data_IF_097146743929
#
_entry.id   IF_097146743929
#
_cell.length_a   1.000
_cell.length_b   1.000
_cell.length_c   1.000
_cell.angle_alpha   90.00
_cell.angle_beta   90.00
_cell.angle_gamma   90.00
#
_symmetry.space_group_name_H-M   'P 1'
#
loop_
_entity.id
_entity.type
_entity.pdbx_description
1 polymer ?
#
# COMPACT_ATOMS: atom_id res chain seq x y z
N UNK A 1 13.53 -1.01 -9.89
CA UNK A 1 13.42 0.01 -8.86
C UNK A 1 12.11 0.97 -9.32
N UNK A 2 11.17 0.35 -8.55
CA UNK A 2 9.87 1.75 -9.24
C UNK A 2 10.14 3.02 -8.61
N UNK A 3 9.95 3.84 -9.50
CA UNK A 3 10.13 5.50 -10.16
C UNK A 3 8.71 6.31 -9.59
N UNK A 4 7.75 5.71 -10.06
CA UNK A 4 6.53 6.46 -10.27
C UNK A 4 5.49 5.45 -9.26
N UNK A 5 4.95 5.80 -8.67
CA UNK A 5 3.78 5.08 -7.83
C UNK A 5 2.37 5.65 -7.71
N UNK A 6 1.52 4.88 -8.20
CA UNK A 6 -0.33 5.23 -8.27
C UNK A 6 -0.55 4.88 -6.54
N UNK A 7 -0.68 5.49 -5.64
CA UNK A 7 -2.27 5.03 -4.58
C UNK A 7 -3.31 5.53 -4.75
N UNK A 8 -4.29 4.64 -4.65
CA UNK A 8 -5.78 4.60 -5.01
C UNK A 8 -6.64 4.37 -3.33
N UNK A 9 -7.37 5.17 -3.02
CA UNK A 9 -7.53 5.72 -1.78
C UNK A 9 -7.04 6.36 -0.56
N UNK A 10 -7.21 7.59 -0.91
CA UNK A 10 -6.30 8.60 0.52
C UNK A 10 -6.75 8.73 1.82
N UNK A 11 -7.46 7.46 2.21
CA UNK A 11 -7.74 7.11 3.90
C UNK A 11 -6.43 7.30 4.55
N UNK A 12 -7.09 6.92 5.26
CA UNK A 12 -5.87 6.21 6.76
C UNK A 12 -4.53 5.50 6.17
N UNK A 13 -4.67 4.56 5.32
CA UNK A 13 -3.47 3.64 4.84
C UNK A 13 -2.79 4.55 3.84
N UNK A 14 -3.66 4.87 2.84
CA UNK A 14 -2.76 5.55 1.25
C UNK A 14 -2.48 6.97 1.69
N UNK A 15 -2.91 7.81 2.67
CA UNK A 15 -2.53 8.40 2.57
C UNK A 15 -0.82 8.42 3.41
N UNK A 16 -1.12 7.25 4.46
CA UNK A 16 0.77 6.85 5.12
C UNK A 16 1.82 6.28 3.60
N UNK A 17 0.63 5.81 3.02
CA UNK A 17 1.54 5.12 1.78
C UNK A 17 2.18 5.77 1.04
N UNK A 18 1.26 6.50 0.55
CA UNK A 18 1.90 7.91 -0.16
C UNK A 18 2.84 8.52 0.23
N UNK A 19 2.74 9.33 2.02
CA UNK A 19 3.98 9.46 2.73
C UNK A 19 5.00 9.05 2.65
N UNK A 20 5.33 7.55 2.99
CA UNK A 20 6.09 6.61 3.33
C UNK A 20 6.88 6.66 1.67
N UNK A 21 6.46 6.55 0.45
CA UNK A 21 6.83 6.23 -0.90
C UNK A 21 7.60 8.16 -1.14
N UNK A 22 6.70 8.71 -1.00
CA UNK A 22 7.31 9.69 -1.27
C UNK A 22 8.32 10.77 -0.44
N UNK A 23 8.76 10.52 0.68
CA UNK A 23 9.92 10.28 1.50
C UNK A 23 10.49 9.98 1.27
N UNK A 24 11.00 8.45 0.66
CA UNK A 24 11.85 7.73 -0.23
C UNK A 24 12.22 7.52 -1.41
N UNK A 25 11.68 9.34 -1.99
CA UNK A 25 12.52 10.00 -3.33
C UNK A 25 11.60 8.93 -4.68
N UNK A 26 10.15 8.44 -4.23
CA UNK A 26 9.55 7.95 -5.31
C UNK A 26 8.61 9.23 -5.41
N UNK A 27 8.11 9.34 -6.85
CA UNK A 27 7.08 10.03 -7.53
C UNK A 27 5.74 9.57 -7.11
N UNK A 28 4.69 10.32 -6.61
CA UNK A 28 3.18 9.53 -5.70
C UNK A 28 2.21 10.34 -6.25
N UNK A 29 1.50 9.39 -7.07
CA UNK A 29 0.15 10.19 -7.50
C UNK A 29 -1.01 9.48 -6.23
N UNK A 30 -2.01 10.20 -6.51
CA UNK A 30 -2.74 9.97 -5.25
C UNK A 30 -4.39 9.76 -5.71
N UNK A 31 -4.74 8.85 -6.07
CA UNK A 31 -6.06 8.98 -6.78
C UNK A 31 -7.28 8.14 -5.54
N UNK A 32 -8.29 9.10 -5.47
CA UNK A 32 -9.65 9.00 -4.94
C UNK A 32 -10.72 9.26 -5.16
N UNK A 33 -12.04 8.34 -5.56
CA UNK A 33 -13.01 8.70 -5.95
C UNK A 33 -14.06 10.11 -5.58
N UNK A 34 -13.33 10.94 -4.29
CA UNK A 34 -14.04 12.07 -3.92
C UNK A 34 -12.71 12.93 -3.79
N UNK A 35 -12.35 13.97 -4.47
CA UNK A 35 -11.61 15.12 -4.58
C UNK A 35 -11.05 15.65 -3.30
N UNK A 36 -12.30 15.93 -2.36
CA UNK A 36 -11.34 16.47 -0.93
C UNK A 36 -11.13 15.85 -0.14
N UNK A 37 -10.92 13.75 -0.66
CA UNK A 37 -10.59 13.13 0.80
C UNK A 37 -8.75 13.32 -0.04
N UNK A 38 -8.36 13.51 -1.25
CA UNK A 38 -6.86 13.65 -1.41
C UNK A 38 -6.18 14.91 -0.97
N UNK A 39 -7.25 16.33 -1.35
CA UNK A 39 -6.14 17.28 -0.51
C UNK A 39 -6.11 17.06 0.64
N UNK A 40 -7.44 16.53 1.91
CA UNK A 40 -7.09 16.17 3.23
C UNK A 40 -6.08 15.31 3.76
N UNK A 41 -5.45 14.28 3.01
CA UNK A 41 -4.81 13.60 2.63
C UNK A 41 -3.21 14.12 2.58
N UNK A 42 -2.91 15.22 1.70
CA UNK A 42 -1.97 16.09 1.35
C UNK A 42 -1.77 16.84 2.66
N UNK A 43 -2.75 17.36 2.84
CA UNK A 43 -2.61 18.32 4.23
C UNK A 43 -2.26 17.87 5.13
N UNK A 44 -2.93 16.34 5.77
CA UNK A 44 -2.56 15.78 6.73
C UNK A 44 -1.21 15.43 6.49
N UNK A 45 -0.52 14.88 5.75
CA UNK A 45 0.76 14.67 5.26
C UNK A 45 2.08 16.12 5.58
N UNK A 46 1.52 17.06 5.16
CA UNK A 46 2.33 18.53 5.21
C UNK A 46 2.38 18.88 6.67
N UNK A 47 1.05 18.68 7.89
CA UNK A 47 1.33 19.39 8.76
C UNK A 47 2.26 17.94 9.34
N UNK A 48 2.02 16.75 8.96
CA UNK A 48 2.66 16.01 9.98
C UNK A 48 4.10 16.08 9.75
N UNK A 49 4.95 15.87 8.22
CA UNK A 49 5.84 16.71 7.76
C UNK A 49 6.56 17.87 8.42
N UNK A 50 5.59 19.08 8.68
CA UNK A 50 5.87 20.13 9.40
C UNK A 50 6.55 19.98 10.99
N UNK A 51 5.69 18.85 11.49
CA UNK A 51 5.85 18.41 13.12
C UNK A 51 7.26 17.92 13.13
N UNK A 52 7.49 17.09 12.13
CA UNK A 52 9.13 16.43 12.02
C UNK A 52 10.23 17.55 11.87
N UNK A 53 9.97 18.74 10.93
CA UNK A 53 10.51 19.42 10.60
C UNK A 53 10.79 20.58 11.87
N UNK A 54 9.85 21.04 12.91
CA UNK A 54 9.98 21.56 14.10
C UNK A 54 10.81 20.48 15.24
N UNK A 55 10.48 19.63 15.19
CA UNK A 55 11.56 18.23 16.39
C UNK A 55 12.67 18.25 15.54
N UNK A 56 12.84 19.21 14.70
CA UNK A 56 14.86 18.52 14.16
C UNK A 56 14.94 17.17 13.37
N UNK A 57 13.98 16.17 12.89
CA UNK A 57 13.82 15.37 12.53
C UNK A 57 13.94 15.23 11.03
N UNK A 58 13.31 16.68 10.41
CA UNK A 58 13.77 16.11 8.96
C UNK A 58 14.27 17.97 8.38
N UNK A 59 14.44 17.76 7.66
CA UNK A 59 15.39 19.07 6.92
C UNK A 59 13.84 19.65 6.49
N UNK A 60 13.84 21.04 6.10
CA UNK A 60 12.90 22.06 5.34
C UNK A 60 13.07 21.34 4.10
N UNK A 61 14.40 20.95 3.24
CA UNK A 61 14.53 20.77 2.37
C UNK A 61 14.15 19.51 1.91
N UNK A 62 14.43 18.45 2.43
CA UNK A 62 13.66 16.98 2.61
C UNK A 62 12.29 17.37 2.59
N UNK A 63 11.66 18.30 3.24
CA UNK A 63 9.81 18.60 3.76
C UNK A 63 9.36 18.80 2.18
N UNK A 64 10.07 20.02 2.28
CA UNK A 64 9.79 20.50 0.55
C UNK A 64 9.73 19.09 -0.38
N UNK A 65 10.86 18.70 -0.66
CA UNK A 65 10.78 17.72 -1.87
C UNK A 65 9.95 16.57 -1.63
N UNK A 66 9.67 16.40 -0.28
CA UNK A 66 8.71 15.17 -0.15
C UNK A 66 7.30 16.02 -0.49
N UNK A 67 6.80 17.01 -0.28
CA UNK A 67 5.39 17.23 -0.65
C UNK A 67 5.48 17.57 -2.39
N UNK A 68 6.67 17.73 -3.02
CA UNK A 68 6.11 17.93 -4.31
C UNK A 68 6.83 16.69 -5.18
N UNK A 69 6.55 15.74 -4.42
CA UNK A 69 6.56 14.17 -4.79
C UNK A 69 5.49 13.90 -4.41
N UNK A 70 4.41 14.45 -4.38
CA UNK A 70 2.63 13.92 -3.79
C UNK A 70 1.92 15.04 -4.42
N UNK A 71 1.60 14.00 -5.48
CA UNK A 71 0.26 14.69 -6.55
C UNK A 71 -0.76 13.90 -6.78
N UNK A 72 -1.82 15.02 -6.69
CA UNK A 72 -3.66 14.80 -6.91
C UNK A 72 -3.09 13.93 -8.34
N UNK A 73 -4.14 13.24 -8.23
CA UNK A 73 -4.58 12.51 -9.63
C UNK A 73 -6.36 13.22 -9.73
N UNK A 74 -6.01 14.00 -10.84
CA UNK A 74 -7.92 14.18 -10.90
C UNK A 74 -8.56 12.97 -11.63
N UNK A 75 -8.14 12.07 -12.31
CA UNK A 75 -8.58 10.73 -12.55
C UNK A 75 -7.62 9.56 -12.79
N UNK A 76 -8.60 8.36 -12.41
CA UNK A 76 -7.76 7.09 -12.52
C UNK A 76 -6.86 7.15 -13.49
N UNK A 77 -6.81 7.64 -15.30
CA UNK A 77 -5.93 7.96 -16.44
C UNK A 77 -4.92 8.45 -15.58
N UNK A 78 -4.52 8.90 -15.28
CA UNK A 78 -3.55 9.96 -14.70
C UNK A 78 -2.23 9.13 -13.83
N UNK A 79 -2.75 7.37 -13.90
CA UNK A 79 -1.70 6.35 -13.18
C UNK A 79 -1.15 5.54 -14.23
N UNK A 80 -1.83 6.13 -15.73
CA UNK A 80 -1.28 4.79 -16.94
C UNK A 80 -0.04 4.34 -16.87
N UNK A 81 0.90 6.01 -16.38
CA UNK A 81 2.52 6.03 -16.49
C UNK A 81 2.96 5.58 -15.39
N UNK A 82 2.40 4.90 -14.63
CA UNK A 82 2.80 4.15 -12.99
C UNK A 82 3.34 2.67 -13.16
N UNK A 83 4.38 2.62 -12.24
CA UNK A 83 5.47 1.72 -12.58
C UNK A 83 4.81 0.59 -11.40
N UNK A 84 3.96 0.90 -9.97
CA UNK A 84 3.77 0.28 -9.41
C UNK A 84 1.92 1.15 -9.07
N UNK A 85 0.73 0.20 -9.02
CA UNK A 85 0.01 0.82 -8.50
C UNK A 85 -0.70 0.08 -7.18
N UNK A 86 -0.98 0.77 -5.88
CA UNK A 86 -1.36 0.16 -4.63
C UNK A 86 -2.82 0.53 -4.74
N UNK A 87 -3.72 -0.41 -4.30
CA UNK A 87 -4.82 0.07 -4.02
C UNK A 87 -4.77 -0.04 -2.35
N UNK A 88 -5.86 0.61 -1.88
CA UNK A 88 -6.24 1.05 -0.33
C UNK A 88 -7.59 1.44 -0.11
N UNK A 89 -8.52 0.99 -0.87
CA UNK A 89 -9.81 1.63 -0.34
C UNK A 89 -10.59 0.28 0.51
N UNK A 90 -11.85 0.61 0.60
CA UNK A 90 -12.81 -0.24 1.10
C UNK A 90 -12.59 -1.79 0.61
N UNK A 91 -12.58 -2.42 2.05
CA UNK A 91 -12.00 -4.00 1.86
C UNK A 91 -13.72 -4.52 1.41
N UNK A 92 -13.71 -4.35 0.12
CA UNK A 92 -14.83 -5.36 -0.46
C UNK A 92 -14.49 -6.02 -1.66
N UNK A 93 -14.65 -6.99 -1.83
CA UNK A 93 -13.87 -7.74 -2.82
C UNK A 93 -14.32 -7.31 -4.46
N UNK A 94 -15.57 -7.49 -4.59
CA UNK A 94 -15.80 -7.12 -5.47
C UNK A 94 -15.66 -5.85 -6.25
N UNK A 95 -15.60 -4.44 -5.45
CA UNK A 95 -14.70 -3.61 -5.52
C UNK A 95 -13.61 -3.76 -5.50
N UNK A 96 -12.68 -4.21 -5.31
CA UNK A 96 -11.09 -4.58 -5.51
C UNK A 96 -11.08 -5.12 -6.96
N UNK A 97 -11.82 -5.75 -7.41
CA UNK A 97 -11.69 -6.71 -8.57
C UNK A 97 -12.20 -5.71 -9.60
N UNK A 98 -12.90 -5.36 -9.53
CA UNK A 98 -13.77 -4.26 -10.84
C UNK A 98 -12.40 -3.10 -10.39
N UNK A 99 -11.74 -2.63 -10.15
CA UNK A 99 -10.74 -1.49 -9.68
C UNK A 99 -9.89 -2.05 -10.68
N UNK A 100 -9.47 -3.73 -10.23
CA UNK A 100 -8.48 -4.72 -10.75
C UNK A 100 -8.62 -4.53 -12.07
N UNK A 101 -9.04 -4.93 -13.12
CA UNK A 101 -9.93 -4.86 -14.03
C UNK A 101 -9.84 -3.66 -14.91
N UNK A 102 -9.91 -2.53 -14.23
CA UNK A 102 -10.13 -1.27 -14.80
C UNK A 102 -8.55 -0.80 -14.89
N UNK A 103 -7.62 -0.77 -13.79
CA UNK A 103 -5.90 -0.88 -14.05
C UNK A 103 -5.38 -1.70 -14.87
N UNK A 104 -5.71 -2.85 -14.90
CA UNK A 104 -4.49 -3.79 -15.87
C UNK A 104 -5.42 -3.09 -17.44
N UNK A 105 -6.07 -2.70 -17.88
CA UNK A 105 -6.70 -1.98 -19.14
C UNK A 105 -5.84 -0.42 -19.29
N UNK A 106 -5.70 -0.11 -18.29
CA UNK A 106 -5.36 1.17 -18.24
C UNK A 106 -3.60 1.25 -18.04
N UNK A 107 -2.92 0.43 -17.46
CA UNK A 107 -2.02 1.25 -17.08
C UNK A 107 -0.40 -0.21 -17.90
N UNK A 108 0.87 -0.23 -18.16
CA UNK A 108 1.84 -1.12 -18.98
C UNK A 108 1.45 -2.55 -18.48
N UNK A 109 1.94 -3.22 -19.26
CA UNK A 109 1.71 -4.75 -18.70
C UNK A 109 2.97 -4.75 -18.05
N UNK A 110 3.97 -4.22 -17.89
CA UNK A 110 5.07 -3.56 -16.81
C UNK A 110 4.55 -3.54 -15.88
N UNK A 111 3.79 -2.64 -15.39
CA UNK A 111 2.97 -2.17 -14.08
C UNK A 111 2.75 -3.14 -12.79
N UNK A 112 3.72 -3.36 -12.16
CA UNK A 112 2.63 -4.23 -10.77
C UNK A 112 1.41 -3.54 -10.56
N UNK A 113 0.35 -4.53 -10.25
CA UNK A 113 -0.70 -3.91 -9.21
C UNK A 113 -0.13 -4.62 -7.53
N UNK A 114 -0.54 -3.76 -6.72
CA UNK A 114 -0.66 -4.09 -5.42
C UNK A 114 -1.95 -4.09 -4.72
N UNK A 115 -2.22 -4.77 -3.67
CA UNK A 115 -3.57 -4.98 -2.52
C UNK A 115 -3.04 -4.40 -1.76
N UNK A 116 -3.41 -3.58 -1.15
CA UNK A 116 -3.26 -2.98 0.85
C UNK A 116 -4.30 -4.18 1.84
N UNK A 117 -5.17 -5.25 1.18
CA UNK A 117 -6.08 -5.71 1.69
C UNK A 117 -5.48 -6.37 3.07
N UNK A 118 -6.07 -6.34 4.10
CA UNK A 118 -5.72 -6.95 5.09
C UNK A 118 -6.33 -8.25 5.41
N UNK A 119 -7.57 -8.93 4.58
CA UNK A 119 -8.10 -10.36 5.13
C UNK A 119 -8.43 -10.32 3.92
N UNK A 120 -8.55 -10.48 2.61
CA UNK A 120 -9.33 -10.69 1.17
C UNK A 120 -8.01 -11.27 0.89
N UNK A 121 -8.17 -12.18 -0.04
CA UNK A 121 -7.22 -13.57 -0.70
C UNK A 121 -7.14 -11.99 -1.72
N UNK A 122 -4.97 -12.31 -2.08
CA UNK A 122 -4.60 -11.60 -3.46
C UNK A 122 -5.12 -12.48 -4.23
N UNK A 123 -5.19 -13.61 -4.10
CA UNK A 123 -5.36 -14.63 -5.35
C UNK A 123 -6.69 -14.50 -5.98
N UNK A 124 -7.82 -14.19 -4.70
CA UNK A 124 -9.43 -13.92 -5.54
C UNK A 124 -9.18 -12.65 -5.97
N UNK A 125 -8.57 -11.62 -5.76
CA UNK A 125 -8.62 -10.30 -6.22
C UNK A 125 -8.13 -10.16 -7.34
N UNK A 126 -6.74 -11.14 -7.76
CA UNK A 126 -6.21 -11.11 -9.09
C UNK A 126 -6.48 -12.23 -10.09
N UNK A 127 -7.47 -12.54 -9.55
CA UNK A 127 -8.32 -13.74 -11.03
C UNK A 127 -9.36 -12.77 -11.47
N UNK A 128 -9.41 -11.13 -11.50
CA UNK A 128 -10.36 -10.25 -12.26
C UNK A 128 -9.46 -10.14 -13.28
N UNK A 129 -8.12 -10.48 -13.51
CA UNK A 129 -7.20 -9.71 -14.03
C UNK A 129 -7.08 -10.97 -15.00
N UNK A 130 -6.78 -10.52 -16.14
CA UNK A 130 -5.95 -11.54 -17.29
C UNK A 130 -4.68 -12.03 -17.26
N UNK A 131 -3.71 -11.05 -16.35
CA UNK A 131 -2.48 -10.84 -16.03
C UNK A 131 -2.15 -11.25 -14.80
N UNK A 132 -2.77 -12.14 -13.88
CA UNK A 132 -2.65 -12.19 -12.51
C UNK A 132 -1.33 -12.31 -11.63
N UNK A 133 -0.18 -13.04 -12.53
CA UNK A 133 1.23 -12.74 -12.13
C UNK A 133 1.71 -11.72 -11.94
N UNK A 134 1.23 -10.51 -12.29
CA UNK A 134 1.64 -8.88 -11.95
C UNK A 134 1.05 -8.32 -10.62
N UNK A 135 -0.31 -9.41 -10.22
CA UNK A 135 -0.41 -9.06 -8.94
C UNK A 135 0.12 -9.57 -7.64
N UNK A 136 0.04 -8.77 -6.67
CA UNK A 136 0.85 -8.68 -5.02
C UNK A 136 0.20 -8.56 -3.94
N UNK A 137 0.15 -9.17 -2.60
CA UNK A 137 -0.54 -8.56 -1.73
C UNK A 137 0.91 -6.81 -1.03
N UNK A 138 0.21 -5.55 -0.79
CA UNK A 138 1.49 -5.32 0.03
C UNK A 138 0.57 -4.87 1.12
N UNK A 139 0.75 -5.29 2.37
CA UNK A 139 -0.03 -4.95 2.83
C UNK A 139 0.94 -4.24 4.53
N UNK A 140 0.42 -2.96 4.50
CA UNK A 140 1.48 -2.07 5.55
C UNK A 140 0.41 -2.05 6.95
N UNK A 141 0.82 -1.43 7.61
CA UNK A 141 0.83 -1.73 9.11
C UNK A 141 0.12 -0.35 9.44
N UNK A 142 -0.89 0.28 9.75
CA UNK A 142 -0.83 1.82 10.77
C UNK A 142 -0.29 1.81 12.08
N UNK A 143 0.13 3.25 11.78
CA UNK A 143 -0.06 4.20 11.10
C UNK A 143 1.63 4.09 10.54
N UNK A 144 1.52 3.72 8.58
CA UNK A 144 2.27 3.57 8.36
C UNK A 144 3.66 3.94 7.97
N UNK A 145 4.17 5.44 8.47
CA UNK A 145 5.79 5.44 8.04
C UNK A 145 6.05 5.17 9.91
N UNK A 146 5.27 4.64 10.90
CA UNK A 146 6.18 4.25 12.43
C UNK A 146 6.25 2.92 12.23
N UNK A 147 5.23 1.59 11.77
CA UNK A 147 5.10 0.05 11.65
C UNK A 147 6.04 0.10 10.50
N UNK A 148 7.51 -0.27 10.78
CA UNK A 148 8.60 -0.85 10.37
C UNK A 148 8.20 -2.12 9.82
N UNK A 149 7.44 -2.63 9.39
CA UNK A 149 6.73 -4.07 9.17
C UNK A 149 5.92 -3.54 7.50
N UNK A 150 5.74 -4.73 6.65
CA UNK A 150 4.93 -4.91 5.62
C UNK A 150 4.83 -6.32 5.11
N UNK A 151 4.09 -6.95 4.75
CA UNK A 151 3.86 -8.03 4.68
C UNK A 151 3.62 -8.44 2.88
N UNK A 152 4.41 -8.50 1.87
CA UNK A 152 4.43 -9.11 0.59
C UNK A 152 3.93 -10.28 0.57
N UNK A 153 2.21 -10.42 0.32
CA UNK A 153 1.76 -11.16 -0.37
C UNK A 153 1.55 -12.08 -1.08
N UNK A 154 1.83 -13.35 -1.12
CA UNK A 154 2.03 -13.84 -2.84
C UNK A 154 0.55 -14.96 -2.70
N UNK A 155 0.24 -13.81 -4.30
CA UNK A 155 -1.00 -14.79 -4.46
C UNK A 155 -0.63 -15.95 -5.26
N UNK A 156 -1.70 -17.06 -5.73
CA UNK A 156 -0.65 -18.10 -6.30
C UNK A 156 -0.45 -18.08 -7.90
N UNK A 157 -0.23 -17.04 -8.37
CA UNK A 157 0.23 -17.07 -9.67
C UNK A 157 1.18 -15.57 -9.63
N UNK A 158 1.13 -15.01 -8.75
CA UNK A 158 2.32 -14.02 -8.62
C UNK A 158 3.68 -14.48 -8.90
N UNK A 159 4.44 -13.38 -10.00
CA UNK A 159 5.80 -13.83 -10.06
C UNK A 159 6.94 -13.40 -8.92
N UNK A 160 7.78 -14.58 -9.48
CA UNK A 160 8.78 -13.81 -8.25
C UNK A 160 9.77 -12.81 -8.22
N UNK A 161 9.65 -12.20 -9.31
CA UNK A 161 10.38 -11.07 -9.65
C UNK A 161 9.03 -9.71 -8.84
N UNK A 162 8.21 -9.91 -8.99
CA UNK A 162 7.04 -8.91 -8.38
C UNK A 162 7.51 -8.90 -6.84
N UNK A 163 7.27 -10.49 -6.39
CA UNK A 163 7.76 -10.37 -5.05
C UNK A 163 9.09 -9.60 -4.41
N UNK A 164 10.31 -9.84 -5.70
CA UNK A 164 11.62 -9.11 -4.70
C UNK A 164 11.60 -7.34 -5.30
N UNK A 165 10.81 -7.47 -6.04
CA UNK A 165 10.84 -5.87 -6.18
C UNK A 165 10.06 -5.47 -5.11
N UNK A 166 9.27 -5.74 -4.53
CA UNK A 166 7.96 -5.28 -4.07
C UNK A 166 8.98 -5.49 -3.07
N UNK A 167 9.74 -6.15 -2.33
CA UNK A 167 10.54 -6.32 -0.46
C UNK A 167 11.50 -5.27 -1.50
N UNK A 168 12.21 -4.57 -2.37
CA UNK A 168 13.21 -4.01 -2.28
C UNK A 168 13.12 -2.90 -2.39
N UNK A 169 11.78 -2.41 -2.85
CA UNK A 169 11.00 -1.13 -2.47
C UNK A 169 10.87 -0.89 -0.96
N UNK A 170 10.41 -1.91 -0.20
CA UNK A 170 9.91 -1.81 0.98
C UNK A 170 11.47 -1.64 1.88
N UNK A 171 12.41 -2.51 1.53
CA UNK A 171 13.65 -2.29 2.35
C UNK A 171 14.31 -0.72 1.90
N UNK A 172 14.35 -0.22 0.84
CA UNK A 172 14.51 0.98 0.39
C UNK A 172 13.62 2.38 1.02
N UNK A 173 12.34 1.99 1.44
CA UNK A 173 11.99 3.00 2.60
C UNK A 173 12.23 2.43 3.66
N UNK A 174 12.84 1.41 4.28
CA UNK A 174 13.06 0.77 5.63
C UNK A 174 11.97 0.44 6.44
N UNK A 175 11.61 -0.09 5.73
CA UNK A 175 10.66 -1.33 6.16
C UNK A 175 11.03 -2.48 6.09
N UNK A 176 11.35 -3.39 6.90
CA UNK A 176 11.16 -4.76 7.09
C UNK A 176 10.50 -5.74 6.12
N UNK A 177 10.49 -6.39 4.67
CA UNK A 177 9.32 -6.97 4.50
C UNK A 177 8.93 -8.35 4.21
N UNK A 178 8.49 -8.35 5.30
CA UNK A 178 8.47 -10.02 5.16
C UNK A 178 6.86 -10.81 3.94
N UNK A 179 7.51 -11.38 3.33
CA UNK A 179 7.19 -12.68 2.37
C UNK A 179 6.41 -13.28 2.71
N UNK A 180 4.73 -13.66 3.00
CA UNK A 180 4.10 -14.54 3.09
C UNK A 180 2.98 -15.31 1.76
N UNK A 181 2.68 -16.11 2.15
CA UNK A 181 1.69 -16.75 1.17
C UNK A 181 0.07 -15.92 1.59
N UNK A 182 -0.53 -16.38 0.14
CA UNK A 182 -2.09 -15.64 0.72
C UNK A 182 -2.97 -16.19 1.20
N UNK A 183 -2.37 -16.73 2.65
CA UNK A 183 -3.59 -17.05 3.93
C UNK A 183 -4.52 -15.99 4.90
N UNK A 184 -4.95 -17.14 5.33
CA UNK A 184 -6.05 -15.99 6.00
C UNK A 184 -5.38 -15.30 7.17
N UNK A 185 -5.44 -14.49 6.90
CA UNK A 185 -4.55 -13.31 7.92
C UNK A 185 -3.24 -12.69 7.74
N UNK A 186 -2.87 -13.42 6.67
CA UNK A 186 -1.32 -13.46 6.57
C UNK A 186 -0.55 -14.19 7.67
N UNK A 187 0.37 -13.29 7.75
CA UNK A 187 1.62 -13.57 8.67
C UNK A 187 1.21 -12.70 10.11
N UNK A 188 1.14 -11.67 10.53
CA UNK A 188 1.13 -10.70 11.60
C UNK A 188 -0.33 -10.88 12.37
N UNK A 189 -1.33 -10.85 11.37
CA UNK A 189 -2.86 -11.09 11.57
C UNK A 189 -3.26 -12.48 12.13
N UNK A 190 -2.90 -13.10 11.40
CA UNK A 190 -2.75 -14.89 11.85
C UNK A 190 -1.96 -15.25 13.03
N UNK A 191 -0.72 -14.75 13.69
CA UNK A 191 -0.35 -14.93 15.12
C UNK A 191 -0.76 -14.59 15.60
N UNK A 192 -1.05 -13.03 15.45
CA UNK A 192 -1.71 -11.58 16.55
C UNK A 192 -3.41 -12.67 17.10
N UNK A 193 -4.33 -13.35 16.25
CA UNK A 193 -5.07 -14.00 16.62
C UNK A 193 -4.97 -14.97 17.54
N UNK A 194 -3.52 -15.93 17.67
CA UNK A 194 -3.21 -16.85 18.47
C UNK A 194 -3.42 -16.40 20.31
N UNK A 195 -3.14 -15.17 20.37
CA UNK A 195 -3.01 -14.38 21.72
C UNK A 195 -4.66 -14.74 22.05
N UNK A 196 -5.16 -13.63 21.71
CA UNK A 196 -7.05 -13.43 21.63
C UNK A 196 -7.18 -14.99 21.79
N UNK A 197 -7.09 -16.24 21.01
CA UNK A 197 -7.72 -17.45 21.49
C UNK A 197 -7.15 -18.14 22.38
N UNK A 198 -5.96 -17.89 23.08
CA UNK A 198 -4.95 -18.31 24.10
C UNK A 198 -5.77 -18.08 25.11
N UNK A 199 -5.91 -16.06 25.16
CA UNK A 199 -6.77 -15.55 26.33
C UNK A 199 -8.30 -16.20 26.59
N UNK A 200 -8.77 -15.90 25.46
CA UNK A 200 -9.83 -16.67 25.66
C UNK A 200 -10.27 -17.75 26.67
N UNK A 201 -9.52 -18.76 26.12
CA UNK A 201 -8.86 -20.26 26.81
C UNK A 201 -8.89 -20.30 28.28
N UNK A 202 -7.73 -20.05 28.40
CA UNK A 202 -7.57 -19.22 29.64
C UNK A 202 -8.54 -18.80 31.12
N UNK A 203 -9.44 -17.69 30.30
CA UNK A 203 -10.36 -17.46 31.17
C UNK A 203 -11.54 -18.24 31.04
N UNK A 204 -12.09 -19.34 29.91
CA UNK A 204 -13.08 -20.67 30.25
C UNK A 204 -12.56 -21.81 31.04
N UNK A 205 -10.98 -21.78 31.39
CA UNK A 205 -10.70 -22.86 32.22
C UNK A 205 -10.67 -22.13 33.74
N UNK A 206 -10.71 -20.91 34.01
CA UNK A 206 -10.65 -20.29 35.12
C UNK A 206 -8.93 -19.65 35.67
#
# INVERSE_FOLDING_TARGET
MFNRIGVIGAGAMGRGIAQLFASSGQQVLIYDTRAEAIDDAIEFNRNLLKRSVAKGKLSEADFDATLQRMQPAAELSALKDCDLVIEAIVELLEVKQKLFDQLEALVSDTCVLATNTSSLSVTRIASSCRRPERVAGFHFFNPVPLMKIVEVVRGERTDEGVIQNLVALAEHAGHFAAITPDTPGFLVNHAGRAFGTEALRMLSEG
#
